data_IF_448544296041
#
_entry.id   IF_448544296041
#
_cell.length_a   1.000
_cell.length_b   1.000
_cell.length_c   1.000
_cell.angle_alpha   90.00
_cell.angle_beta   90.00
_cell.angle_gamma   90.00
#
_symmetry.space_group_name_H-M   'P 1'
#
loop_
_entity.id
_entity.type
_entity.pdbx_description
1 polymer ?
#
# COMPACT_ATOMS: atom_id res chain seq x y z
N UNK A 1 -13.96 -3.15 14.89
CA UNK A 1 -13.73 -1.15 15.69
C UNK A 1 -12.73 -0.55 15.00
N UNK A 2 -12.38 0.54 14.09
CA UNK A 2 -11.56 1.04 13.71
C UNK A 2 -10.85 2.14 14.63
N UNK A 3 -9.96 1.34 14.83
CA UNK A 3 -8.78 1.95 15.91
C UNK A 3 -8.25 3.71 15.43
N UNK A 4 -8.62 4.08 16.26
CA UNK A 4 -7.97 5.81 16.59
C UNK A 4 -6.79 6.35 16.05
N UNK A 5 -6.32 7.23 15.10
CA UNK A 5 -4.80 7.54 14.92
C UNK A 5 -4.42 8.35 16.26
N UNK A 6 -2.85 7.98 16.41
CA UNK A 6 -2.70 8.52 17.35
C UNK A 6 -1.81 10.13 16.74
N UNK A 7 -2.45 11.04 17.60
CA UNK A 7 -1.73 12.21 17.49
C UNK A 7 -0.01 12.44 16.74
N UNK A 8 0.72 11.85 17.19
CA UNK A 8 2.03 11.46 16.78
C UNK A 8 2.34 10.35 16.37
N UNK A 9 2.55 10.03 14.83
CA UNK A 9 3.00 8.58 14.42
C UNK A 9 4.46 8.71 13.62
N UNK A 10 5.26 7.36 13.80
CA UNK A 10 6.66 7.73 13.24
C UNK A 10 6.05 7.28 11.54
N UNK A 11 6.69 8.26 10.60
CA UNK A 11 6.37 7.90 9.49
C UNK A 11 7.41 7.40 8.71
N UNK A 12 7.40 7.01 8.16
CA UNK A 12 8.25 6.68 6.44
C UNK A 12 7.97 6.91 5.18
N UNK A 13 8.77 7.11 3.88
CA UNK A 13 8.83 7.38 2.93
C UNK A 13 9.64 6.27 1.88
N UNK A 14 8.98 6.32 1.15
CA UNK A 14 9.88 5.61 0.03
C UNK A 14 9.38 5.34 -1.17
N UNK A 15 10.26 5.58 -2.29
CA UNK A 15 9.52 5.92 -3.89
C UNK A 15 9.27 4.46 -4.43
N UNK A 16 8.56 4.37 -5.02
CA UNK A 16 8.11 3.10 -5.67
C UNK A 16 8.13 3.65 -6.98
N UNK A 17 8.12 2.67 -8.13
CA UNK A 17 7.91 3.42 -9.67
C UNK A 17 7.06 1.89 -10.05
N UNK A 18 5.96 2.07 -10.81
CA UNK A 18 4.87 1.50 -11.21
C UNK A 18 4.40 1.41 -13.04
N UNK A 19 4.22 1.21 -13.57
CA UNK A 19 4.08 1.29 -14.77
C UNK A 19 4.68 2.94 -15.13
N UNK A 20 5.94 3.15 -15.35
CA UNK A 20 6.71 4.56 -15.77
C UNK A 20 6.27 5.48 -15.04
N UNK A 21 5.31 5.18 -13.49
CA UNK A 21 4.99 6.66 -12.76
C UNK A 21 5.75 6.39 -11.89
N UNK A 22 6.50 7.21 -11.29
CA UNK A 22 6.99 7.38 -9.90
C UNK A 22 5.90 7.56 -8.65
N UNK A 23 6.12 6.59 -7.77
CA UNK A 23 5.21 7.34 -6.39
C UNK A 23 5.86 7.11 -5.63
N UNK A 24 5.50 8.03 -4.30
CA UNK A 24 6.26 8.19 -2.84
C UNK A 24 5.03 7.56 -2.18
N UNK A 25 5.30 6.69 -1.61
CA UNK A 25 4.73 5.67 -0.77
C UNK A 25 4.94 5.75 0.70
N UNK A 26 4.19 6.41 1.62
CA UNK A 26 4.16 6.57 2.90
C UNK A 26 3.49 5.44 3.68
N UNK A 27 4.12 5.41 4.71
CA UNK A 27 3.13 4.73 6.16
C UNK A 27 3.64 5.26 7.12
N UNK A 28 2.68 5.35 8.58
CA UNK A 28 2.73 5.49 9.57
C UNK A 28 2.25 4.36 10.52
N UNK A 29 2.87 4.13 11.47
CA UNK A 29 2.58 3.18 12.90
C UNK A 29 1.91 3.67 14.29
N UNK A 30 1.11 2.81 14.55
CA UNK A 30 0.75 2.91 15.93
C UNK A 30 1.79 2.81 17.16
N UNK A 31 1.84 3.58 18.27
CA UNK A 31 2.69 3.26 19.40
C UNK A 31 3.15 1.91 19.55
N UNK A 32 2.29 0.73 19.45
CA UNK A 32 2.93 -0.85 19.43
C UNK A 32 3.92 -1.49 17.99
N UNK A 33 3.72 -0.36 16.86
CA UNK A 33 4.56 -0.40 16.02
C UNK A 33 4.22 -1.05 15.20
N UNK A 34 2.71 -1.43 14.95
CA UNK A 34 1.73 -1.89 14.21
C UNK A 34 1.26 -1.01 13.33
N UNK A 35 1.03 -1.32 11.65
CA UNK A 35 0.97 -0.34 10.92
C UNK A 35 -0.96 0.44 11.22
N UNK A 36 -0.84 1.94 11.11
CA UNK A 36 -1.49 2.50 11.45
C UNK A 36 -1.90 3.39 9.85
N UNK A 37 -1.37 3.65 8.72
CA UNK A 37 -2.02 4.16 7.89
C UNK A 37 -1.09 3.88 6.80
N UNK A 38 -0.93 4.34 5.34
CA UNK A 38 -0.29 4.39 4.47
C UNK A 38 -0.85 5.31 3.57
N UNK A 39 -0.11 5.98 3.15
CA UNK A 39 -0.73 7.31 1.69
C UNK A 39 0.41 7.49 0.76
N UNK A 40 0.31 7.80 -0.29
CA UNK A 40 1.07 8.08 -1.67
C UNK A 40 0.73 9.71 -2.12
N UNK A 41 1.73 9.86 -2.61
CA UNK A 41 1.98 11.10 -3.09
C UNK A 41 3.09 10.90 -4.46
N UNK A 42 2.42 11.83 -5.64
CA UNK A 42 3.27 12.11 -6.85
C UNK A 42 4.60 13.23 -6.73
N UNK A 43 5.65 12.85 -7.54
CA UNK A 43 6.47 14.10 -6.86
C UNK A 43 6.39 15.54 -7.88
N UNK A 44 5.20 15.13 -9.06
CA UNK A 44 4.82 16.34 -9.62
C UNK A 44 2.97 16.02 -9.42
N UNK A 45 2.98 17.39 -9.36
CA UNK A 45 0.89 17.27 -8.87
C UNK A 45 0.16 17.03 -9.84
N UNK A 46 -0.31 15.42 -10.19
CA UNK A 46 -1.31 15.30 -10.93
C UNK A 46 -2.78 15.04 -10.93
N UNK A 47 -3.38 15.61 -11.47
CA UNK A 47 -4.56 15.26 -11.68
C UNK A 47 -4.78 13.58 -12.26
N UNK A 48 -4.52 13.17 -12.80
CA UNK A 48 -4.12 12.03 -13.47
C UNK A 48 -5.30 11.09 -12.86
N UNK A 49 -5.96 9.84 -13.74
CA UNK A 49 -6.68 9.19 -13.18
C UNK A 49 -5.39 7.95 -12.29
N UNK A 50 -4.65 7.92 -12.85
CA UNK A 50 -4.10 6.99 -12.21
C UNK A 50 -3.41 7.83 -10.55
N UNK A 51 -2.94 9.17 -10.44
CA UNK A 51 -2.64 9.26 -9.13
C UNK A 51 -4.05 9.31 -8.42
N UNK A 52 -5.17 9.51 -9.09
CA UNK A 52 -6.17 9.66 -8.29
C UNK A 52 -6.79 8.10 -7.68
N UNK A 53 -6.44 7.28 -8.82
CA UNK A 53 -6.80 5.67 -7.99
C UNK A 53 -5.56 4.88 -6.93
N UNK A 54 -4.63 5.33 -7.18
CA UNK A 54 -3.60 5.24 -6.31
C UNK A 54 -3.91 6.01 -4.54
N UNK A 55 -4.43 7.10 -4.88
CA UNK A 55 -4.55 7.55 -3.44
C UNK A 55 -6.30 6.86 -2.94
N UNK A 56 -6.64 6.55 -3.50
CA UNK A 56 -8.05 5.97 -3.25
C UNK A 56 -8.01 4.60 -2.92
N UNK A 57 -6.95 3.75 -3.28
CA UNK A 57 -6.58 2.31 -2.83
C UNK A 57 -5.96 2.54 -1.46
N UNK A 58 -5.01 3.85 -1.18
CA UNK A 58 -4.09 4.17 0.11
C UNK A 58 -5.22 4.28 0.96
N UNK A 59 -6.46 5.09 0.95
CA UNK A 59 -7.27 5.49 1.84
C UNK A 59 -7.82 4.07 2.24
N UNK A 60 -8.45 3.42 1.15
CA UNK A 60 -8.96 1.80 0.98
C UNK A 60 -8.27 0.77 2.18
N UNK A 61 -7.01 0.58 2.23
CA UNK A 61 -5.59 0.02 2.57
C UNK A 61 -6.02 0.43 3.91
N UNK A 62 -5.88 1.98 4.35
CA UNK A 62 -5.47 2.31 5.56
C UNK A 62 -6.88 2.14 6.38
N UNK A 63 -8.26 2.00 6.03
CA UNK A 63 -9.14 1.80 6.53
C UNK A 63 -9.49 0.25 6.95
N UNK A 64 -8.91 -0.71 5.74
CA UNK A 64 -8.54 -2.20 6.39
C UNK A 64 -7.56 -2.66 7.48
N UNK A 65 -6.56 -1.67 7.29
CA UNK A 65 -5.43 -2.06 8.73
C UNK A 65 -6.00 -1.42 9.36
N UNK A 66 -6.87 -0.16 9.83
CA UNK A 66 -7.20 0.21 10.94
C UNK A 66 -8.42 -0.69 11.36
N UNK A 67 -8.96 -1.73 10.85
CA UNK A 67 -10.29 -2.76 11.33
C UNK A 67 -9.40 -4.13 11.52
N UNK A 68 -8.11 -4.40 11.26
CA UNK A 68 -7.70 -5.04 11.93
C UNK A 68 -6.94 -6.09 10.85
N UNK A 69 -6.93 -5.72 9.61
CA UNK A 69 -6.46 -6.58 8.30
C UNK A 69 -4.79 -6.43 8.53
N UNK A 70 -4.36 -6.98 7.87
CA UNK A 70 -2.79 -7.34 7.58
C UNK A 70 -2.61 -6.91 6.35
N UNK A 71 -1.35 -6.51 6.33
CA UNK A 71 -0.60 -5.96 4.60
C UNK A 71 -0.67 -7.80 4.38
N UNK A 72 -0.46 -8.88 5.05
CA UNK A 72 0.11 -10.21 4.01
C UNK A 72 -1.07 -10.44 3.60
N UNK A 73 -2.42 -10.54 4.35
CA UNK A 73 -4.04 -10.71 3.82
C UNK A 73 -4.29 -9.90 2.68
N UNK A 74 -4.14 -8.70 2.54
CA UNK A 74 -4.11 -7.74 1.80
C UNK A 74 -3.72 -8.49 0.31
N UNK A 75 -2.44 -8.61 0.64
CA UNK A 75 -1.56 -9.02 -0.29
C UNK A 75 -2.30 -10.33 -1.41
N UNK A 76 -2.70 -11.16 -0.56
CA UNK A 76 -3.22 -12.43 -1.15
C UNK A 76 -4.54 -12.31 -1.64
N UNK A 77 -5.40 -11.30 -1.29
CA UNK A 77 -6.58 -10.90 -1.71
C UNK A 77 -6.81 -10.05 -2.85
N UNK A 78 -5.17 -9.28 -3.62
CA UNK A 78 -5.55 -8.43 -4.72
C UNK A 78 -5.32 -9.13 -6.03
N UNK A 79 -5.68 -8.31 -6.73
CA UNK A 79 -5.62 -9.11 -8.51
C UNK A 79 -4.01 -9.05 -8.99
N UNK A 80 -3.63 -10.87 -8.92
CA UNK A 80 -2.41 -10.43 -9.54
C UNK A 80 -2.10 -11.26 -10.82
N UNK A 81 -0.99 -10.82 -11.63
CA UNK A 81 -1.37 -11.64 -13.03
C UNK A 81 -0.82 -12.90 -13.15
N UNK A 82 -0.93 -13.35 -13.75
CA UNK A 82 -0.95 -15.59 -13.59
C UNK A 82 0.34 -15.56 -13.68
N UNK A 83 0.53 -16.29 -12.79
CA UNK A 83 2.19 -17.52 -13.84
C UNK A 83 1.94 -18.12 -14.33
N UNK A 84 2.35 -18.46 -15.01
CA UNK A 84 2.51 -19.80 -15.55
C UNK A 84 2.61 -21.36 -15.45
N UNK A 85 3.57 -20.92 -14.48
CA UNK A 85 4.35 -22.20 -13.50
C UNK A 85 3.22 -22.05 -12.13
N UNK A 86 2.76 -23.01 -11.78
CA UNK A 86 2.27 -23.25 -10.58
C UNK A 86 2.85 -22.89 -9.51
N UNK A 87 3.55 -22.13 -8.85
CA UNK A 87 4.60 -21.92 -8.06
C UNK A 87 3.73 -21.34 -6.82
N UNK A 88 5.00 -21.71 -5.75
CA UNK A 88 4.57 -21.15 -4.90
C UNK A 88 4.70 -19.39 -4.21
N UNK A 89 4.72 -18.98 -5.26
CA UNK A 89 5.34 -17.76 -5.05
C UNK A 89 4.23 -16.82 -5.91
N UNK A 90 3.54 -15.38 -5.04
CA UNK A 90 2.65 -14.49 -5.91
C UNK A 90 3.06 -14.01 -7.07
N UNK A 91 2.17 -13.68 -8.26
CA UNK A 91 2.25 -13.19 -9.27
C UNK A 91 2.81 -11.76 -9.05
N UNK A 92 3.10 -11.41 -10.25
CA UNK A 92 3.56 -10.22 -10.13
C UNK A 92 2.27 -8.75 -10.18
N UNK A 93 2.18 -7.64 -9.47
CA UNK A 93 0.73 -6.63 -9.17
C UNK A 93 0.13 -6.63 -10.54
N UNK A 94 -1.04 -6.89 -10.98
CA UNK A 94 -2.19 -6.36 -11.99
C UNK A 94 -2.26 -5.27 -11.75
N UNK A 95 -2.17 -4.38 -10.96
CA UNK A 95 -2.55 -3.06 -10.69
C UNK A 95 -1.84 -1.74 -9.20
N UNK A 96 -2.48 -0.77 -9.36
CA UNK A 96 -1.74 -0.02 -8.61
C UNK A 96 -1.63 -1.06 -6.81
N UNK A 97 -3.06 -1.38 -6.55
CA UNK A 97 -3.04 -1.82 -4.90
C UNK A 97 -2.38 -2.85 -4.98
N UNK A 98 -2.18 -3.91 -5.99
CA UNK A 98 -1.05 -4.94 -5.51
C UNK A 98 0.54 -4.32 -5.65
N UNK A 99 1.23 -3.45 -6.34
CA UNK A 99 2.10 -2.61 -6.43
C UNK A 99 2.06 -1.82 -4.89
N UNK A 100 1.34 -1.18 -4.43
CA UNK A 100 1.65 -0.48 -3.13
C UNK A 100 1.66 -1.52 -1.95
N UNK A 101 0.49 -2.69 -2.11
CA UNK A 101 0.78 -3.76 -0.88
C UNK A 101 2.37 -4.42 -0.97
N UNK A 102 2.99 -4.44 -2.16
CA UNK A 102 3.93 -4.89 -2.03
C UNK A 102 5.28 -4.31 -1.65
N UNK A 103 4.77 -3.02 -2.18
CA UNK A 103 5.86 -1.85 -1.20
C UNK A 103 6.02 -1.99 0.46
N UNK A 104 4.52 -1.87 0.97
CA UNK A 104 4.33 -1.77 1.69
C UNK A 104 5.03 -3.14 3.18
N UNK A 105 4.91 -4.47 2.35
CA UNK A 105 4.90 -5.35 2.68
C UNK A 105 6.97 -5.43 2.80
N UNK A 106 7.49 -5.22 2.30
CA UNK A 106 8.75 -4.49 1.92
C UNK A 106 9.21 -3.23 3.16
N UNK A 107 8.76 -2.53 3.26
CA UNK A 107 9.02 -1.75 3.87
C UNK A 107 8.62 -2.16 5.42
N UNK A 108 8.31 -2.57 5.94
CA UNK A 108 7.26 -3.25 7.59
C UNK A 108 8.27 -4.29 7.89
N UNK A 109 9.25 -5.08 7.26
CA UNK A 109 10.15 -6.04 7.34
C UNK A 109 11.03 -5.53 8.50
#
# INVERSE_FOLDING_TARGET
MRRTLPLRRQSEIEPMTFRGQTYHVGLSKFDDGSLAETFVSTPVKSTSAAAADARDVTILISVALQHGASVDELRHSITRSETMEGGAHMGDPAGIGGALLDKLAEMIK
#
